data_IF_923784728526
#
_entry.id   IF_923784728526
#
_cell.length_a   1.000
_cell.length_b   1.000
_cell.length_c   1.000
_cell.angle_alpha   90.00
_cell.angle_beta   90.00
_cell.angle_gamma   90.00
#
_symmetry.space_group_name_H-M   'P 1'
#
loop_
_entity.id
_entity.type
_entity.pdbx_description
1 polymer ?
#
# COMPACT_ATOMS: atom_id res chain seq x y z
N UNK A 1 -4.34 -6.63 -18.55
CA UNK A 1 -4.37 -8.06 -17.50
C UNK A 1 -3.37 -7.19 -16.93
N UNK A 2 -2.29 -6.71 -16.52
CA UNK A 2 -1.42 -6.68 -15.44
C UNK A 2 -2.08 -5.22 -14.74
N UNK A 3 -2.39 -4.12 -15.49
CA UNK A 3 -3.29 -3.34 -15.21
C UNK A 3 -4.07 -3.13 -14.51
N UNK A 4 -5.20 -4.12 -14.80
CA UNK A 4 -6.20 -4.81 -14.26
C UNK A 4 -6.25 -5.51 -13.48
N UNK A 5 -4.84 -6.64 -12.99
CA UNK A 5 -4.90 -7.24 -11.74
C UNK A 5 -4.22 -5.83 -10.64
N UNK A 6 -3.16 -5.36 -11.28
CA UNK A 6 -3.14 -4.23 -10.07
C UNK A 6 -4.19 -3.07 -10.06
N UNK A 7 -5.07 -2.83 -10.71
CA UNK A 7 -6.47 -1.77 -10.02
C UNK A 7 -7.40 -3.03 -9.35
N UNK A 8 -7.51 -4.53 -9.74
CA UNK A 8 -8.39 -5.04 -8.60
C UNK A 8 -7.70 -5.37 -7.10
N UNK A 9 -6.36 -5.26 -7.21
CA UNK A 9 -5.27 -5.41 -5.88
C UNK A 9 -5.71 -3.93 -5.02
N UNK A 10 -5.60 -2.76 -5.82
CA UNK A 10 -5.87 -1.51 -5.22
C UNK A 10 -6.97 -1.69 -4.53
N UNK A 11 -7.67 -1.79 -5.59
CA UNK A 11 -9.20 -1.57 -4.66
C UNK A 11 -9.81 -2.80 -4.10
N UNK A 12 -8.90 -3.90 -4.05
CA UNK A 12 -9.56 -5.09 -2.52
C UNK A 12 -8.71 -4.32 -1.29
N UNK A 13 -7.32 -3.83 -1.14
CA UNK A 13 -7.00 -3.16 -0.81
C UNK A 13 -7.48 -1.85 0.41
N UNK A 14 -8.21 -0.50 -0.86
CA UNK A 14 -9.03 -0.03 -0.42
C UNK A 14 -10.24 0.08 0.23
N UNK A 15 -11.02 -1.52 -0.04
CA UNK A 15 -12.08 -1.83 0.89
C UNK A 15 -11.80 -2.26 2.05
N UNK A 16 -10.66 -2.78 2.25
CA UNK A 16 -10.28 -3.94 3.71
C UNK A 16 -9.80 -2.27 4.71
N UNK A 17 -9.27 -1.34 4.12
CA UNK A 17 -8.34 -0.31 4.89
C UNK A 17 -9.67 0.30 5.30
N UNK A 18 -11.08 0.77 3.88
CA UNK A 18 -11.83 1.53 4.95
C UNK A 18 -12.70 0.90 6.06
N UNK A 19 -13.01 -0.63 5.40
CA UNK A 19 -13.39 -1.64 6.78
C UNK A 19 -13.06 -1.23 7.77
N UNK A 20 -11.46 -1.42 7.95
CA UNK A 20 -11.01 -1.74 9.31
C UNK A 20 -10.28 -0.39 9.94
N UNK A 21 -10.78 0.99 8.89
CA UNK A 21 -10.57 2.10 9.64
C UNK A 21 -11.40 2.64 10.28
N UNK A 22 -10.85 3.35 11.27
CA UNK A 22 -12.12 3.95 12.68
C UNK A 22 -12.74 5.03 11.89
N UNK A 23 -14.20 5.20 12.17
CA UNK A 23 -15.01 6.31 11.99
C UNK A 23 -14.30 7.50 12.26
N UNK A 24 -15.11 8.62 11.47
CA UNK A 24 -14.51 9.72 11.55
C UNK A 24 -15.18 10.37 13.22
N UNK A 25 -14.14 10.49 14.29
CA UNK A 25 -15.02 11.16 15.73
C UNK A 25 -15.91 12.32 15.13
N UNK A 26 -17.29 12.47 15.51
CA UNK A 26 -18.06 13.50 15.77
C UNK A 26 -17.72 14.34 16.95
N UNK A 27 -17.78 15.75 17.02
CA UNK A 27 -17.43 16.75 17.70
C UNK A 27 -17.81 16.20 19.04
N UNK A 28 -18.86 15.06 19.22
CA UNK A 28 -19.85 14.99 20.88
C UNK A 28 -19.61 14.13 20.85
N UNK A 29 -18.85 13.18 20.30
CA UNK A 29 -18.44 11.63 21.19
C UNK A 29 -17.41 11.34 21.90
N UNK A 30 -17.45 10.92 23.39
CA UNK A 30 -16.98 10.99 24.20
C UNK A 30 -16.22 9.46 24.41
N UNK A 31 -17.07 8.24 22.71
CA UNK A 31 -15.96 7.06 23.12
C UNK A 31 -14.83 7.28 21.66
N UNK A 32 -13.65 6.87 22.07
CA UNK A 32 -12.28 6.74 21.30
C UNK A 32 -12.97 5.87 20.18
N UNK A 33 -12.72 6.48 19.11
CA UNK A 33 -13.22 5.43 17.60
C UNK A 33 -11.87 4.63 17.95
N UNK A 34 -12.24 3.31 17.72
CA UNK A 34 -11.56 2.12 17.29
C UNK A 34 -11.87 1.97 16.25
N UNK A 35 -10.88 0.65 15.52
CA UNK A 35 -10.98 0.10 14.24
C UNK A 35 -11.88 -0.44 14.67
N UNK A 36 -12.80 -0.95 13.19
CA UNK A 36 -13.47 -1.96 13.32
C UNK A 36 -13.07 -3.20 13.17
N UNK A 37 -13.63 -4.27 13.82
CA UNK A 37 -12.87 -5.29 13.39
C UNK A 37 -13.47 -5.83 11.67
N UNK A 38 -12.59 -6.33 10.98
CA UNK A 38 -13.08 -7.04 9.41
C UNK A 38 -13.92 -8.27 10.21
N UNK A 39 -14.62 -8.51 8.97
CA UNK A 39 -16.27 -9.51 8.81
C UNK A 39 -15.13 -11.00 8.31
N UNK A 40 -15.25 -11.84 9.48
CA UNK A 40 -14.92 -13.21 8.79
C UNK A 40 -14.80 -13.60 7.68
N UNK A 41 -15.98 -13.36 6.62
CA UNK A 41 -16.31 -14.01 5.26
C UNK A 41 -15.36 -13.27 4.76
N UNK A 42 -14.44 -12.00 4.77
CA UNK A 42 -13.53 -11.32 4.05
C UNK A 42 -12.15 -11.72 4.36
N UNK A 43 -11.50 -12.81 3.27
CA UNK A 43 -10.13 -13.44 3.65
C UNK A 43 -9.21 -11.78 4.00
N UNK A 44 -8.12 -12.32 4.51
CA UNK A 44 -7.33 -11.44 4.22
C UNK A 44 -6.31 -11.66 3.34
N UNK A 45 -5.49 -11.16 2.60
CA UNK A 45 -4.97 -11.23 1.01
C UNK A 45 -3.18 -10.29 1.38
N UNK A 46 -2.71 -10.31 1.07
CA UNK A 46 -1.43 -9.79 0.78
C UNK A 46 -0.07 -9.41 2.20
N UNK A 47 0.25 -9.02 1.70
CA UNK A 47 0.74 -8.11 1.36
C UNK A 47 1.72 -8.19 -0.14
N UNK A 48 1.67 -9.22 -0.90
CA UNK A 48 2.32 -9.68 -1.19
C UNK A 48 0.93 -10.65 -2.04
N UNK A 49 0.41 -10.11 -3.89
CA UNK A 49 -0.51 -10.95 -4.23
C UNK A 49 0.35 -11.44 -5.29
N UNK A 50 0.03 -12.75 -5.25
CA UNK A 50 0.66 -13.60 -6.31
C UNK A 50 -0.77 -14.03 -7.33
N UNK A 51 -0.03 -13.43 -8.83
CA UNK A 51 -1.21 -14.13 -9.75
C UNK A 51 -1.70 -15.49 -9.84
N UNK A 52 -2.86 -15.84 -10.06
CA UNK A 52 -2.55 -17.60 -10.82
C UNK A 52 -1.85 -17.56 -11.81
N UNK A 53 -1.14 -18.71 -11.07
CA UNK A 53 -0.17 -19.91 -12.17
C UNK A 53 -0.88 -20.52 -13.38
N UNK A 54 -0.14 -20.47 -14.59
CA UNK A 54 -0.74 -21.51 -15.64
C UNK A 54 -1.08 -22.69 -14.84
N UNK A 55 -0.52 -23.61 -13.81
CA UNK A 55 -1.25 -24.69 -13.36
C UNK A 55 -2.83 -24.24 -12.63
N UNK A 56 -2.40 -23.17 -12.14
CA UNK A 56 -4.60 -22.44 -11.18
C UNK A 56 -5.04 -22.78 -12.82
N UNK A 57 -4.67 -21.67 -13.59
CA UNK A 57 -5.94 -22.20 -14.51
C UNK A 57 -5.76 -23.75 -15.33
N UNK A 58 -4.92 -24.02 -15.66
CA UNK A 58 -5.57 -25.48 -16.08
C UNK A 58 -6.48 -26.33 -15.14
N UNK A 59 -6.03 -25.93 -13.95
CA UNK A 59 -6.80 -27.04 -13.49
C UNK A 59 -8.44 -26.54 -13.01
N UNK A 60 -8.44 -24.83 -13.37
CA UNK A 60 -9.97 -24.64 -13.16
C UNK A 60 -10.68 -24.54 -14.58
N UNK A 61 -10.00 -24.46 -15.62
CA UNK A 61 -10.50 -23.87 -17.05
C UNK A 61 -9.84 -25.11 -17.66
N UNK A 62 -10.58 -25.49 -18.57
CA UNK A 62 -10.33 -26.40 -20.04
C UNK A 62 -9.87 -26.09 -21.25
N UNK A 63 -9.71 -24.28 -21.26
CA UNK A 63 -9.52 -23.99 -22.47
C UNK A 63 -7.93 -23.37 -22.97
N UNK A 64 -7.73 -22.36 -24.19
CA UNK A 64 -6.66 -22.34 -24.36
C UNK A 64 -5.98 -20.75 -23.34
N UNK A 65 -4.88 -21.38 -22.72
CA UNK A 65 -4.89 -20.65 -21.42
C UNK A 65 -3.74 -19.19 -22.19
N UNK A 66 -4.39 -18.25 -22.44
CA UNK A 66 -3.27 -16.64 -22.98
C UNK A 66 -1.81 -16.70 -22.03
N UNK A 67 -0.95 -16.72 -22.79
CA UNK A 67 0.30 -16.46 -22.29
C UNK A 67 0.42 -15.11 -21.86
N UNK A 68 -0.34 -13.65 -21.82
CA UNK A 68 -0.37 -12.86 -21.12
C UNK A 68 -0.99 -12.62 -19.47
N UNK A 69 -2.10 -13.98 -19.51
CA UNK A 69 -2.37 -14.04 -17.89
C UNK A 69 -1.19 -15.01 -17.70
N UNK A 70 -0.52 -15.99 -17.96
CA UNK A 70 0.07 -16.90 -17.00
C UNK A 70 1.35 -16.09 -16.81
N UNK A 71 1.66 -15.06 -17.36
CA UNK A 71 3.26 -13.65 -17.17
C UNK A 71 2.78 -12.29 -16.92
N UNK A 72 1.49 -12.67 -15.41
CA UNK A 72 1.51 -11.33 -14.56
C UNK A 72 2.19 -11.55 -13.65
N UNK A 73 3.02 -10.68 -13.22
CA UNK A 73 3.59 -10.25 -12.08
C UNK A 73 3.20 -9.82 -10.43
N UNK A 74 3.87 -10.17 -9.80
CA UNK A 74 3.41 -10.53 -8.60
C UNK A 74 3.41 -9.07 -8.05
N UNK A 75 2.53 -8.19 -7.12
CA UNK A 75 1.95 -7.09 -6.69
C UNK A 75 2.36 -6.94 -5.62
N UNK A 76 3.54 -6.52 -4.75
CA UNK A 76 3.76 -6.23 -3.02
C UNK A 76 2.88 -4.69 -3.09
N UNK A 77 2.47 -4.50 -2.22
CA UNK A 77 1.64 -3.66 -1.39
C UNK A 77 2.70 -2.98 -0.35
N UNK A 78 2.66 -1.69 -0.56
CA UNK A 78 3.14 -1.00 0.31
C UNK A 78 1.97 -0.41 1.08
N UNK A 79 1.62 -0.21 2.31
CA UNK A 79 0.40 0.11 2.65
C UNK A 79 0.55 0.02 4.54
N UNK A 80 -0.13 1.09 5.08
CA UNK A 80 -0.23 1.00 6.55
C UNK A 80 -0.61 0.21 6.69
N UNK A 81 -2.26 -0.87 6.51
CA UNK A 81 -2.36 -1.71 6.72
C UNK A 81 -1.66 -3.30 7.08
N UNK A 82 -0.96 -3.32 6.11
CA UNK A 82 0.17 -4.39 6.17
C UNK A 82 1.52 -3.84 7.65
N UNK A 83 1.14 -2.64 7.54
CA UNK A 83 3.05 -2.39 8.00
C UNK A 83 2.25 -0.98 8.71
N UNK A 84 2.17 -1.84 9.93
CA UNK A 84 1.99 -0.75 11.23
C UNK A 84 2.89 0.58 11.70
N UNK A 85 4.06 0.38 11.34
CA UNK A 85 5.29 1.32 11.51
C UNK A 85 5.34 2.48 10.22
N UNK A 86 4.24 2.38 9.50
CA UNK A 86 3.70 2.88 8.49
C UNK A 86 3.01 4.09 8.68
N UNK A 87 2.40 3.96 9.76
CA UNK A 87 0.78 4.78 10.72
C UNK A 87 1.68 6.32 11.14
N UNK A 88 2.75 6.11 11.46
CA UNK A 88 3.93 7.32 11.68
C UNK A 88 4.17 8.63 10.38
N UNK A 89 4.73 9.50 10.27
CA UNK A 89 5.56 10.36 9.85
C UNK A 89 6.95 9.61 9.71
N UNK A 90 7.45 9.60 8.35
CA UNK A 90 9.13 9.34 8.81
C UNK A 90 9.87 9.93 9.08
N UNK A 91 9.65 11.38 8.92
CA UNK A 91 10.07 12.59 9.11
C UNK A 91 10.43 13.09 10.31
N UNK A 92 8.82 13.00 10.93
CA UNK A 92 8.92 13.73 12.47
C UNK A 92 8.36 12.75 13.70
N UNK A 93 7.80 11.33 13.00
CA UNK A 93 7.65 10.51 14.45
C UNK A 93 5.98 10.75 14.20
N UNK A 94 5.37 12.18 14.25
CA UNK A 94 3.54 12.14 14.13
C UNK A 94 3.09 11.39 13.65
N UNK A 95 1.52 10.69 14.60
CA UNK A 95 0.83 10.33 14.17
C UNK A 95 -0.37 10.41 13.61
N UNK A 96 -0.48 12.03 13.39
CA UNK A 96 -1.25 12.69 12.52
C UNK A 96 -0.99 12.61 11.23
N UNK A 97 -0.11 12.00 10.69
CA UNK A 97 0.12 12.28 9.57
C UNK A 97 -0.99 11.30 8.56
N UNK A 98 -1.99 11.94 7.41
CA UNK A 98 -3.13 11.40 6.65
C UNK A 98 -2.64 10.60 4.97
N UNK A 99 -3.31 9.52 5.50
CA UNK A 99 -2.96 8.46 3.83
C UNK A 99 -3.68 9.09 2.91
N UNK A 100 -3.66 9.42 2.14
CA UNK A 100 -4.14 10.03 0.59
C UNK A 100 -4.63 9.54 -0.49
N UNK A 101 -4.42 8.31 -1.07
CA UNK A 101 -4.48 7.37 -1.75
C UNK A 101 -3.13 6.82 -2.44
N UNK A 102 -3.68 6.25 -3.66
CA UNK A 102 -2.73 5.77 -4.13
C UNK A 102 -1.61 6.70 -4.97
N UNK A 103 -0.41 5.93 -5.36
CA UNK A 103 0.76 6.74 -5.87
C UNK A 103 0.09 7.63 -7.64
N UNK A 104 0.00 8.23 -7.71
CA UNK A 104 -0.49 9.05 -9.11
C UNK A 104 0.77 8.29 -9.98
N UNK A 105 1.75 8.23 -9.72
CA UNK A 105 2.75 7.97 -10.69
C UNK A 105 3.26 6.08 -11.23
N UNK A 106 2.15 5.05 -10.68
CA UNK A 106 1.94 4.12 -10.89
C UNK A 106 2.59 2.82 -10.04
N UNK A 107 2.53 1.96 -10.56
CA UNK A 107 3.30 0.82 -10.05
C UNK A 107 4.93 1.13 -10.37
N UNK A 108 5.65 0.50 -9.33
CA UNK A 108 7.56 0.66 -9.93
C UNK A 108 7.88 -1.26 -10.09
N UNK A 109 8.77 -1.07 -11.39
CA UNK A 109 8.96 -2.62 -11.17
C UNK A 109 10.16 -2.75 -10.59
N UNK A 110 10.39 -4.06 -9.54
CA UNK A 110 10.80 -4.53 -8.54
C UNK A 110 11.38 -5.78 -9.17
N UNK A 111 12.91 -6.04 -8.83
CA UNK A 111 13.68 -7.11 -9.28
C UNK A 111 13.63 -7.79 -8.07
N UNK A 112 12.38 -9.47 -7.64
CA UNK A 112 12.59 -10.34 -7.27
C UNK A 112 13.31 -11.60 -7.35
N UNK A 113 13.77 -12.06 -6.00
CA UNK A 113 14.83 -13.11 -6.13
C UNK A 113 14.16 -14.41 -7.27
N UNK A 114 13.27 -14.32 -7.73
CA UNK A 114 12.86 -15.57 -8.30
C UNK A 114 11.90 -15.16 -9.51
N UNK A 115 11.69 -14.03 -9.93
CA UNK A 115 11.04 -13.64 -10.65
C UNK A 115 10.63 -11.92 -10.51
N UNK A 116 10.59 -11.11 -11.50
CA UNK A 116 10.05 -9.66 -11.81
C UNK A 116 8.92 -9.68 -10.82
N UNK A 117 8.86 -8.58 -10.25
CA UNK A 117 7.28 -8.24 -9.04
C UNK A 117 7.26 -6.57 -9.56
N UNK A 118 6.12 -5.65 -9.16
CA UNK A 118 5.65 -5.18 -9.13
C UNK A 118 5.37 -4.66 -7.38
N UNK A 119 5.85 -3.31 -7.27
CA UNK A 119 5.39 -2.31 -6.06
C UNK A 119 4.46 -1.50 -6.17
N UNK A 120 3.35 -1.47 -5.64
CA UNK A 120 2.69 -0.39 -5.57
C UNK A 120 2.30 0.35 -3.72
N UNK A 121 2.77 1.77 -3.96
CA UNK A 121 2.76 2.65 -2.39
C UNK A 121 1.36 3.15 -2.76
N UNK A 122 1.23 3.30 -1.60
CA UNK A 122 -0.09 4.60 -1.26
C UNK A 122 1.09 5.73 -0.39
N UNK A 123 -0.03 7.04 -0.50
CA UNK A 123 0.87 8.72 -0.34
C UNK A 123 0.37 8.96 0.91
N UNK A 124 1.41 9.45 1.59
CA UNK A 124 1.25 9.86 2.96
C UNK A 124 1.63 11.61 2.76
N UNK A 125 0.19 12.75 3.70
CA UNK A 125 0.16 13.55 3.55
C UNK A 125 0.45 14.41 4.88
N UNK A 126 1.53 14.93 5.25
CA UNK A 126 1.75 15.19 6.57
C UNK A 126 1.83 16.87 6.94
N UNK A 127 0.66 18.10 6.80
CA UNK A 127 0.74 19.27 6.76
C UNK A 127 1.18 19.99 7.63
N UNK A 128 2.24 19.14 8.79
CA UNK A 128 3.08 19.83 10.00
C UNK A 128 4.62 19.58 9.25
N UNK A 129 4.43 18.48 8.83
CA UNK A 129 6.15 18.79 7.95
C UNK A 129 6.18 19.67 6.75
N UNK A 130 5.48 20.90 6.70
CA UNK A 130 5.84 21.67 5.93
C UNK A 130 7.02 22.41 6.62
N UNK A 131 7.90 22.90 6.07
CA UNK A 131 9.10 23.41 6.56
C UNK A 131 9.05 24.83 7.15
N UNK A 132 10.19 25.30 7.96
CA UNK A 132 9.85 26.60 8.57
C UNK A 132 10.57 27.85 7.12
N UNK A 133 9.91 29.07 7.11
CA UNK A 133 10.20 29.68 5.94
C UNK A 133 11.81 29.71 6.31
N UNK A 134 12.78 29.10 5.13
CA UNK A 134 14.47 29.50 5.36
C UNK A 134 15.30 28.12 4.90
N UNK A 135 14.64 27.12 5.03
CA UNK A 135 15.31 25.89 4.60
C UNK A 135 15.59 25.49 2.91
N UNK A 136 16.60 25.11 2.86
CA UNK A 136 16.98 25.09 1.51
C UNK A 136 16.90 23.96 0.32
N UNK A 137 15.85 22.63 1.12
CA UNK A 137 15.56 21.54 0.59
C UNK A 137 14.03 21.62 0.01
N UNK A 138 14.09 20.72 -1.13
CA UNK A 138 13.07 20.68 -1.97
C UNK A 138 11.78 20.72 -0.90
N UNK A 139 10.50 21.58 -1.00
CA UNK A 139 9.35 21.07 -0.36
C UNK A 139 8.53 19.98 -0.73
N UNK A 140 8.74 19.02 -0.39
CA UNK A 140 7.84 18.34 0.00
C UNK A 140 7.00 17.69 1.09
N UNK A 141 5.79 17.73 0.68
CA UNK A 141 4.45 17.72 2.03
C UNK A 141 3.64 16.42 1.88
N UNK A 142 3.98 15.79 0.80
CA UNK A 142 3.54 14.55 0.08
C UNK A 142 4.89 13.08 0.29
N UNK A 143 4.29 12.29 0.52
CA UNK A 143 5.50 11.17 0.44
C UNK A 143 4.36 9.81 -0.45
N UNK A 144 5.40 9.12 -1.25
CA UNK A 144 5.06 7.92 -1.73
C UNK A 144 5.98 6.88 -1.18
N UNK A 145 5.32 5.78 -0.35
CA UNK A 145 6.04 4.56 -0.27
C UNK A 145 6.72 3.92 -0.87
N UNK A 146 6.38 4.26 -2.68
CA UNK A 146 7.38 3.88 -3.12
C UNK A 146 8.47 4.66 -3.83
N UNK A 147 8.69 5.82 -2.68
CA UNK A 147 9.45 7.02 -3.48
C UNK A 147 11.04 6.76 -2.38
N UNK A 148 12.28 6.49 -2.85
CA UNK A 148 13.43 6.61 -1.72
C UNK A 148 13.37 7.93 -0.76
N UNK A 149 13.18 8.63 -1.31
CA UNK A 149 12.89 10.14 0.06
C UNK A 149 11.88 9.81 1.15
N UNK A 150 10.90 8.50 1.32
CA UNK A 150 10.38 7.75 2.24
C UNK A 150 10.88 7.59 3.01
N UNK A 151 12.05 6.55 2.03
CA UNK A 151 12.96 5.81 3.66
C UNK A 151 14.05 6.26 3.64
N UNK A 152 14.67 7.33 3.20
CA UNK A 152 15.98 8.21 3.65
C UNK A 152 16.49 7.81 5.21
N UNK A 153 15.19 8.33 5.84
CA UNK A 153 15.70 8.16 7.32
C UNK A 153 15.36 6.76 8.34
N UNK A 154 14.94 5.85 7.54
CA UNK A 154 15.04 4.40 7.64
C UNK A 154 16.55 3.38 7.87
N UNK A 155 16.36 3.02 9.15
CA UNK A 155 17.23 2.08 9.12
C UNK A 155 17.02 0.90 8.45
N UNK A 156 17.84 0.07 7.74
CA UNK A 156 17.85 -0.92 7.08
C UNK A 156 17.34 -2.26 7.91
N UNK A 157 17.07 -2.04 9.08
CA UNK A 157 16.02 -2.92 9.86
C UNK A 157 15.00 -2.76 10.13
N UNK A 158 14.24 -1.36 10.09
CA UNK A 158 13.29 -0.62 10.29
C UNK A 158 12.47 -0.45 9.22
N UNK A 159 13.18 -0.95 8.28
CA UNK A 159 12.18 -1.49 6.91
C UNK A 159 10.98 -2.50 6.92
N UNK A 160 9.88 -2.69 6.18
CA UNK A 160 9.42 -3.77 6.58
C UNK A 160 9.78 -5.01 5.58
N UNK A 161 9.39 -6.17 6.03
CA UNK A 161 9.68 -7.05 5.18
C UNK A 161 8.37 -8.26 4.88
#
# INVERSE_FOLDING_TARGET
>A
PQLEWEANVAEYVTVLYQATKAPPTTKNSTKISRESPLKLSIPILGPKFIPPSFNDYRLRQTGKIEAKIAYLRPINIIHPLYYSNLRNCPHCGSSEARWDGWNGSGSREVHGLRREETALGYQLRHDKCAPDEGSSEPKQRSFATTNPLFWRKWEHWKIPR
#
